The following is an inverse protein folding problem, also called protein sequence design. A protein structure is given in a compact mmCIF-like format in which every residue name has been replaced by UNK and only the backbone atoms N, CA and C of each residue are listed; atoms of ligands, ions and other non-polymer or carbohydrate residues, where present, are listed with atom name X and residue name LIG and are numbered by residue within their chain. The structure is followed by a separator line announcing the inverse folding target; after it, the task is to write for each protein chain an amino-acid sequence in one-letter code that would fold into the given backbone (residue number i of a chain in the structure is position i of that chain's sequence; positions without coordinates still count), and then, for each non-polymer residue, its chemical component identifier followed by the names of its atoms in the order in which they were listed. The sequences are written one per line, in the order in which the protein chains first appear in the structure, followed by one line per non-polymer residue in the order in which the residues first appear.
data_IF_224203588781
#
_entry.id   IF_224203588781
#
_cell.length_a   1.000
_cell.length_b   1.000
_cell.length_c   1.000
_cell.angle_alpha   90.00
_cell.angle_beta   90.00
_cell.angle_gamma   90.00
#
_symmetry.space_group_name_H-M   'P 1'
#
loop_
_entity.id
_entity.type
_entity.pdbx_description
1 polymer ?
#
# COMPACT_ATOMS: atom_id res chain seq x y z
N UNK A 1 17.59 2.63 -13.48
CA UNK A 1 18.11 1.84 -12.75
C UNK A 1 20.16 2.56 -12.71
N UNK A 2 19.66 3.71 -11.45
CA UNK A 2 20.46 4.53 -11.06
C UNK A 2 21.96 3.94 -10.39
N UNK A 3 22.17 2.79 -10.66
CA UNK A 3 22.76 2.27 -9.87
C UNK A 3 23.62 0.81 -11.24
N UNK A 4 23.09 1.01 -12.38
CA UNK A 4 23.62 0.03 -12.99
C UNK A 4 23.81 -0.87 -13.11
N UNK A 5 22.90 -1.43 -11.76
CA UNK A 5 23.13 -3.02 -11.50
C UNK A 5 22.59 -3.61 -12.74
N UNK A 6 22.46 -5.47 -12.83
CA UNK A 6 21.71 -6.29 -13.21
C UNK A 6 20.37 -6.78 -12.81
N UNK A 7 19.75 -6.76 -13.40
CA UNK A 7 17.88 -7.55 -12.87
C UNK A 7 17.95 -8.18 -11.89
N UNK A 8 18.88 -9.07 -11.71
CA UNK A 8 19.03 -10.02 -10.90
C UNK A 8 19.65 -9.05 -8.88
N UNK A 9 20.59 -8.60 -9.22
CA UNK A 9 20.99 -8.01 -8.25
C UNK A 9 20.06 -6.70 -7.86
N UNK A 10 19.47 -5.93 -8.71
CA UNK A 10 18.29 -4.72 -8.21
C UNK A 10 17.19 -5.39 -7.49
N UNK A 11 16.70 -7.03 -7.91
CA UNK A 11 15.54 -7.84 -6.84
C UNK A 11 16.39 -7.55 -5.55
N UNK A 12 17.66 -8.50 -5.58
CA UNK A 12 18.11 -8.39 -3.94
C UNK A 12 18.48 -7.28 -3.04
N UNK A 13 18.76 -6.19 -3.95
CA UNK A 13 18.31 -4.73 -3.31
C UNK A 13 17.27 -4.22 -3.28
N UNK A 14 16.47 -4.10 -3.55
CA UNK A 14 15.02 -4.17 -3.66
C UNK A 14 14.08 -4.99 -2.39
N UNK A 15 14.52 -5.99 -2.25
CA UNK A 15 14.49 -6.93 -0.86
C UNK A 15 14.78 -6.57 0.60
N UNK A 16 16.08 -5.88 -0.02
CA UNK A 16 16.91 -5.60 1.84
C UNK A 16 16.43 -3.97 1.91
N UNK A 17 15.81 -3.48 0.65
CA UNK A 17 15.40 -2.26 1.25
C UNK A 17 14.00 -2.40 1.63
N UNK A 18 13.26 -3.07 1.53
CA UNK A 18 11.74 -3.60 1.86
C UNK A 18 11.75 -4.53 3.40
N UNK A 19 12.98 -4.79 3.44
CA UNK A 19 13.41 -5.25 5.19
C UNK A 19 13.67 -4.42 5.67
N UNK A 20 14.65 -3.68 5.44
CA UNK A 20 15.18 -2.33 6.63
C UNK A 20 13.44 -1.45 6.78
N UNK A 21 12.93 -1.16 5.41
CA UNK A 21 11.60 0.01 5.59
C UNK A 21 10.66 -0.69 6.61
N UNK A 22 10.64 -2.27 6.76
CA UNK A 22 9.81 -3.04 7.12
C UNK A 22 10.06 -2.88 8.93
N UNK A 23 11.35 -2.97 8.79
CA UNK A 23 12.10 -2.63 10.16
C UNK A 23 11.87 -1.23 11.02
N UNK A 24 11.66 -0.42 10.28
CA UNK A 24 11.54 1.45 10.59
C UNK A 24 10.47 1.51 11.36
N UNK A 25 9.32 0.65 10.56
CA UNK A 25 7.89 0.86 10.24
C UNK A 25 7.58 -0.33 11.69
N UNK A 26 7.96 -0.70 12.05
CA UNK A 26 8.03 -2.42 13.29
C UNK A 26 6.97 -3.30 12.67
N UNK A 27 6.86 -3.73 11.35
CA UNK A 27 6.43 -4.46 10.70
C UNK A 27 6.95 -6.11 10.90
N UNK A 28 6.29 -6.95 11.63
CA UNK A 28 6.88 -8.37 12.24
C UNK A 28 7.16 -9.39 11.39
N UNK A 29 6.57 -9.53 10.09
CA UNK A 29 6.65 -10.32 9.24
C UNK A 29 6.33 -9.67 7.73
N UNK A 30 7.28 -9.99 6.77
CA UNK A 30 7.10 -9.47 5.37
C UNK A 30 7.42 -10.85 4.34
N UNK A 31 6.30 -11.28 3.55
CA UNK A 31 6.40 -12.43 2.82
C UNK A 31 6.32 -11.98 1.18
N UNK A 32 7.09 -12.16 0.86
CA UNK A 32 7.87 -11.89 -0.36
C UNK A 32 6.97 -13.07 -1.46
N UNK A 33 6.07 -11.94 -2.33
CA UNK A 33 5.40 -13.17 -3.94
C UNK A 33 6.40 -13.99 -4.80
N UNK A 34 7.88 -12.58 -4.64
CA UNK A 34 8.54 -13.13 -6.16
C UNK A 34 7.66 -12.99 -7.14
N UNK A 35 7.43 -11.94 -7.80
CA UNK A 35 6.35 -11.82 -8.73
C UNK A 35 7.14 -11.03 -9.98
N UNK A 36 7.22 -11.03 -11.17
CA UNK A 36 7.71 -9.72 -11.63
C UNK A 36 6.57 -8.37 -11.69
N UNK A 37 7.50 -7.34 -11.62
CA UNK A 37 6.80 -5.64 -11.57
C UNK A 37 6.04 -5.34 -13.16
N UNK A 38 5.98 -6.47 -13.63
CA UNK A 38 5.15 -6.20 -14.92
C UNK A 38 3.63 -7.00 -14.89
N UNK A 39 2.40 -6.39 -14.71
CA UNK A 39 1.34 -7.00 -14.15
C UNK A 39 1.16 -7.87 -15.40
N UNK A 40 1.27 -8.11 -16.45
CA UNK A 40 0.92 -9.13 -17.63
C UNK A 40 1.76 -10.28 -17.89
N UNK A 41 2.77 -10.47 -16.78
CA UNK A 41 3.90 -11.45 -16.17
C UNK A 41 3.56 -12.53 -15.32
N UNK A 42 3.04 -11.72 -14.43
CA UNK A 42 2.14 -12.20 -13.11
C UNK A 42 1.53 -13.38 -13.21
N UNK A 43 1.84 -14.02 -12.14
CA UNK A 43 0.92 -15.89 -12.36
C UNK A 43 -0.09 -15.33 -11.20
N UNK A 44 -1.40 -14.68 -11.71
CA UNK A 44 -2.15 -14.91 -10.83
C UNK A 44 -2.87 -15.57 -10.00
N UNK A 45 -3.01 -16.67 -10.56
CA UNK A 45 -3.77 -17.89 -10.07
C UNK A 45 -2.68 -18.50 -8.73
N UNK A 46 -1.54 -18.42 -8.98
CA UNK A 46 -0.83 -18.77 -7.85
C UNK A 46 -0.32 -17.78 -7.01
N UNK A 47 0.12 -16.43 -7.07
CA UNK A 47 -0.51 -15.25 -5.85
C UNK A 47 -1.83 -15.29 -5.38
N UNK A 48 -2.70 -16.00 -6.09
CA UNK A 48 -4.23 -15.71 -5.28
C UNK A 48 -4.23 -16.36 -4.80
N UNK A 49 -3.58 -17.62 -4.93
CA UNK A 49 -4.08 -18.72 -3.79
C UNK A 49 -3.00 -19.08 -2.61
N UNK A 50 -1.74 -18.36 -3.04
CA UNK A 50 -0.42 -18.01 -1.97
C UNK A 50 -1.02 -16.94 -0.57
N UNK A 51 -2.09 -15.75 -1.21
CA UNK A 51 -2.62 -14.79 -0.54
C UNK A 51 -4.12 -15.61 0.25
N UNK A 52 -4.72 -16.38 -0.37
CA UNK A 52 -5.74 -17.19 0.17
C UNK A 52 -5.31 -17.71 1.47
N UNK A 53 -3.89 -18.70 1.54
CA UNK A 53 -3.68 -19.46 2.30
C UNK A 53 -3.23 -18.78 3.57
N UNK A 54 -2.36 -17.41 3.41
CA UNK A 54 -1.52 -16.13 4.10
C UNK A 54 -3.29 -15.89 5.35
N UNK A 55 -4.00 -15.53 4.30
CA UNK A 55 -5.10 -14.73 5.28
C UNK A 55 -6.16 -15.90 5.69
N UNK A 56 -6.13 -16.66 5.52
CA UNK A 56 -7.18 -18.18 6.06
C UNK A 56 -6.09 -18.46 7.34
N UNK A 57 -4.45 -18.49 7.28
CA UNK A 57 -3.55 -18.68 8.59
C UNK A 57 -3.96 -17.36 9.54
N UNK A 58 -3.68 -16.23 8.86
CA UNK A 58 -3.42 -15.26 10.00
C UNK A 58 -4.66 -14.71 10.30
N UNK A 59 -5.94 -14.52 9.79
CA UNK A 59 -7.23 -14.33 10.09
C UNK A 59 -7.28 -13.09 10.61
N UNK A 60 -6.36 -11.28 9.49
CA UNK A 60 -6.69 -10.08 9.97
C UNK A 60 -8.01 -9.73 10.04
N UNK A 61 -7.95 -8.61 10.99
CA UNK A 61 -9.11 -7.75 11.44
C UNK A 61 -9.12 -6.78 10.16
N UNK A 62 -8.32 -6.18 9.81
CA UNK A 62 -8.28 -5.29 8.16
C UNK A 62 -6.93 -5.96 7.15
N UNK A 63 -7.59 -5.39 6.25
CA UNK A 63 -6.91 -5.41 5.15
C UNK A 63 -6.41 -4.06 4.84
N UNK A 64 -4.86 -3.50 4.03
CA UNK A 64 -4.88 -2.36 3.38
C UNK A 64 -3.90 -2.93 2.13
N UNK A 65 -4.66 -2.55 1.09
CA UNK A 65 -4.14 -2.56 -0.40
C UNK A 65 -3.88 -1.38 -1.15
N UNK A 66 -3.67 -1.87 -2.22
CA UNK A 66 -3.71 -0.82 -3.54
C UNK A 66 -5.06 -0.33 -4.32
N UNK A 67 -5.43 0.85 -4.23
CA UNK A 67 -6.83 0.44 -5.34
C UNK A 67 -6.60 -0.11 -6.87
N UNK A 68 -7.39 -0.74 -7.48
CA UNK A 68 -7.40 -1.44 -8.30
C UNK A 68 -8.30 -0.90 -10.15
N UNK A 69 -8.87 0.46 -9.09
CA UNK A 69 -9.33 1.22 -10.42
C UNK A 69 -8.36 2.54 -10.38
N UNK A 70 -8.43 3.61 -9.28
CA UNK A 70 -7.57 4.60 -9.37
C UNK A 70 -6.17 4.85 -9.42
N UNK A 71 -5.37 3.71 -8.87
CA UNK A 71 -4.09 3.84 -8.95
C UNK A 71 -3.62 3.71 -10.57
N UNK A 72 -2.40 4.72 -11.20
CA UNK A 72 -1.89 4.74 -12.04
C UNK A 72 -1.32 3.49 -12.52
N UNK A 73 -0.60 2.79 -11.96
CA UNK A 73 0.63 1.49 -11.73
C UNK A 73 -0.48 0.62 -12.35
N UNK A 74 -0.08 -0.14 -13.63
CA UNK A 74 -0.89 -2.26 -13.47
C UNK A 74 -0.41 -2.74 -12.48
N UNK A 75 0.67 -2.79 -12.55
CA UNK A 75 1.02 -4.05 -11.52
C UNK A 75 0.14 -3.92 -10.12
N UNK A 76 0.05 -2.49 -9.78
CA UNK A 76 -0.51 -1.91 -8.51
C UNK A 76 -2.40 -2.06 -8.79
N UNK A 77 -2.47 -2.06 -9.80
CA UNK A 77 -3.98 -2.17 -9.44
C UNK A 77 -4.14 -3.88 -10.07
N UNK A 78 -3.15 -4.65 -9.98
CA UNK A 78 -3.12 -5.69 -10.49
C UNK A 78 -3.60 -6.48 -8.83
N UNK A 79 -2.40 -6.03 -7.86
CA UNK A 79 -2.46 -6.13 -6.68
C UNK A 79 -3.06 -6.09 -5.83
N UNK A 80 -4.59 -4.60 -6.37
CA UNK A 80 -5.06 -4.79 -5.20
C UNK A 80 -6.28 -5.22 -5.77
N UNK A 81 -7.06 -5.91 -7.01
CA UNK A 81 -7.86 -7.08 -7.52
C UNK A 81 -7.79 -8.12 -6.61
N UNK A 82 -6.14 -8.75 -6.63
CA UNK A 82 -6.15 -9.61 -6.69
C UNK A 82 -5.69 -9.65 -4.57
N UNK A 83 -5.74 -8.48 -3.88
CA UNK A 83 -6.13 -8.38 -2.40
C UNK A 83 -7.38 -9.15 -2.50
N UNK A 84 -8.51 -8.16 -3.04
CA UNK A 84 -10.04 -8.46 -2.67
C UNK A 84 -10.44 -9.66 -3.30
N UNK A 85 -9.87 -10.19 -3.97
CA UNK A 85 -10.20 -11.24 -4.51
C UNK A 85 -9.78 -12.93 -3.76
N UNK A 86 -8.81 -12.33 -2.89
CA UNK A 86 -8.35 -13.63 -2.11
C UNK A 86 -8.41 -13.31 -0.85
N UNK A 87 -9.74 -12.11 -0.28
CA UNK A 87 -10.25 -12.06 1.22
C UNK A 87 -11.89 -12.69 0.56
N UNK A 88 -12.17 -12.59 -0.70
CA UNK A 88 -13.55 -13.26 -1.10
C UNK A 88 -13.49 -14.95 -0.85
N UNK A 89 -12.48 -15.26 -1.72
CA UNK A 89 -11.76 -16.09 -2.14
C UNK A 89 -11.83 -17.11 -0.23
N UNK A 90 -11.11 -16.74 0.67
CA UNK A 90 -10.39 -16.95 1.76
C UNK A 90 -11.86 -17.31 2.51
N UNK A 91 -12.85 -16.61 2.36
CA UNK A 91 -14.36 -16.40 3.01
C UNK A 91 -13.98 -15.90 4.30
N UNK A 92 -12.84 -14.94 4.61
CA UNK A 92 -12.47 -14.50 6.03
C UNK A 92 -13.98 -13.58 6.30
N UNK A 93 -13.90 -12.98 7.52
CA UNK A 93 -14.85 -11.70 7.68
C UNK A 93 -13.48 -11.06 8.60
N UNK A 94 -13.70 -9.95 7.69
CA UNK A 94 -12.62 -8.55 7.99
C UNK A 94 -13.22 -7.07 9.11
N UNK A 95 -13.56 -7.82 10.43
CA UNK A 95 -14.21 -6.60 11.15
C UNK A 95 -13.92 -5.20 10.79
N UNK A 96 -12.76 -4.47 10.78
CA UNK A 96 -11.76 -3.77 9.84
C UNK A 96 -12.41 -2.92 8.76
N UNK A 97 -12.46 -4.04 8.06
CA UNK A 97 -12.86 -4.60 6.42
C UNK A 97 -11.19 -4.03 5.70
N UNK A 98 -12.07 -3.72 4.25
CA UNK A 98 -10.60 -3.30 3.55
C UNK A 98 -10.37 -2.20 2.91
N UNK A 99 -9.58 -1.63 2.98
CA UNK A 99 -9.14 -0.37 3.17
C UNK A 99 -7.85 -0.05 1.94
N UNK A 100 -8.51 0.58 0.31
CA UNK A 100 -7.18 1.29 -0.65
C UNK A 100 -6.59 2.70 -0.04
N UNK A 101 -5.12 2.60 -0.16
CA UNK A 101 -4.65 3.70 0.26
C UNK A 101 -3.68 4.01 -1.30
N UNK A 102 -3.38 6.03 -0.67
CA UNK A 102 -2.45 6.09 -2.24
C UNK A 102 -0.97 6.12 -2.39
N UNK A 103 -0.80 6.21 -3.72
CA UNK A 103 0.09 5.69 -4.18
C UNK A 103 0.42 6.75 -5.18
N UNK A 104 0.05 6.26 -6.53
CA UNK A 104 0.60 6.85 -7.70
C UNK A 104 -1.25 7.49 -8.10
N UNK A 105 -2.16 7.48 -7.10
CA UNK A 105 -3.61 8.12 -7.99
C UNK A 105 -4.31 8.83 -6.82
N UNK A 106 -4.46 10.46 -6.41
CA UNK A 106 -4.97 10.65 -5.29
C UNK A 106 -6.27 10.23 -5.62
N UNK A 107 -6.78 10.18 -4.58
CA UNK A 107 -8.53 10.03 -4.28
C UNK A 107 -9.13 10.84 -4.37
N UNK A 108 -10.24 11.08 -5.56
CA UNK A 108 -11.45 12.43 -5.49
C UNK A 108 -12.35 12.32 -4.00
N UNK A 109 -12.36 11.42 -3.58
CA UNK A 109 -13.16 11.12 -2.25
C UNK A 109 -12.55 9.82 -1.47
N UNK A 110 -12.57 9.56 -0.07
CA UNK A 110 -12.10 8.98 0.46
C UNK A 110 -13.56 8.68 1.60
N UNK A 111 -13.05 7.49 2.62
CA UNK A 111 -14.49 6.97 3.51
C UNK A 111 -13.50 6.99 4.73
N UNK A 112 -12.26 7.30 4.86
CA UNK A 112 -11.32 7.25 6.23
C UNK A 112 -10.22 8.74 6.05
N UNK A 113 -10.08 8.83 7.02
CA UNK A 113 -8.99 9.92 7.12
C UNK A 113 -8.61 9.69 8.47
N UNK A 114 -6.75 9.70 8.33
CA UNK A 114 -5.73 9.79 9.68
C UNK A 114 -4.69 10.54 9.41
N UNK A 115 -4.87 11.43 11.16
CA UNK A 115 -3.97 12.32 10.98
C UNK A 115 -2.88 11.43 11.91
N UNK A 116 -1.39 11.43 11.12
CA UNK A 116 -0.25 10.85 10.88
C UNK A 116 0.72 11.64 11.39
N UNK A 117 0.66 13.10 12.41
CA UNK A 117 1.73 13.90 12.88
C UNK A 117 2.82 13.14 13.62
N UNK A 118 2.15 12.21 14.29
CA UNK A 118 3.60 11.42 15.51
C UNK A 118 4.02 10.04 14.60
N UNK A 119 3.88 9.94 13.64
CA UNK A 119 4.28 8.80 12.52
C UNK A 119 4.75 9.31 11.15
N UNK A 120 4.81 10.67 11.12
CA UNK A 120 5.59 11.13 9.72
C UNK A 120 6.99 11.38 9.51
N UNK A 121 7.31 11.27 10.49
CA UNK A 121 9.34 11.06 11.10
C UNK A 121 9.45 9.82 10.81
N UNK A 122 8.82 8.74 11.36
CA UNK A 122 9.27 7.34 10.60
C UNK A 122 8.41 7.14 9.31
N UNK A 123 7.64 7.30 8.87
CA UNK A 123 7.26 7.12 7.30
C UNK A 123 7.74 7.83 6.60
N UNK A 124 8.43 9.03 6.66
CA UNK A 124 9.76 9.61 5.83
C UNK A 124 10.81 8.62 5.94
N UNK A 125 11.77 8.31 7.40
CA UNK A 125 12.68 7.10 7.25
C UNK A 125 12.88 5.91 6.62
N UNK A 126 11.20 5.12 6.26
CA UNK A 126 10.96 3.85 5.73
C UNK A 126 11.24 4.36 4.44
N UNK A 127 10.70 5.66 3.90
CA UNK A 127 10.58 5.85 2.41
C UNK A 127 12.24 6.33 1.84
N UNK A 128 12.78 6.15 2.74
CA UNK A 128 14.47 6.78 2.43
C UNK A 128 15.19 5.20 2.61
N UNK A 129 14.71 4.40 3.08
CA UNK A 129 15.34 3.11 3.09
C UNK A 129 15.21 2.46 1.44
N UNK A 130 14.09 3.07 0.69
CA UNK A 130 14.07 2.51 -1.10
C UNK A 130 15.24 3.56 -1.40
N UNK A 131 16.79 3.26 -1.48
CA UNK A 131 17.54 3.80 -1.62
C UNK A 131 17.71 3.85 -3.21
N UNK A 132 17.36 2.53 -3.65
CA UNK A 132 17.35 2.44 -5.44
C UNK A 132 16.31 3.25 -5.90
N UNK A 133 15.23 3.71 -5.34
CA UNK A 133 13.72 4.27 -6.00
C UNK A 133 13.99 6.10 -5.80
N UNK A 134 14.28 5.92 -4.40
CA UNK A 134 14.38 7.39 -4.40
C UNK A 134 15.99 8.35 -4.79
N UNK A 135 16.33 7.42 -5.23
CA UNK A 135 17.58 8.30 -5.77
C UNK A 135 17.44 8.88 -7.60
N UNK A 136 16.29 8.09 -8.08
CA UNK A 136 15.69 8.66 -9.31
C UNK A 136 14.33 9.74 -9.43
N UNK A 137 13.49 9.21 -8.24
CA UNK A 137 12.50 9.72 -7.68
C UNK A 137 12.11 10.45 -6.72
N UNK A 138 11.84 11.41 -6.12
CA UNK A 138 11.59 12.44 -4.78
C UNK A 138 10.66 12.00 -4.42
N UNK A 139 10.46 10.67 -3.76
CA UNK A 139 9.07 10.09 -3.55
C UNK A 139 8.63 10.87 -2.04
N UNK A 140 9.63 10.90 -1.03
CA UNK A 140 9.76 11.38 0.37
C UNK A 140 8.74 12.77 0.35
N UNK A 141 9.10 14.01 -0.75
CA UNK A 141 8.93 15.47 -0.52
C UNK A 141 7.28 14.89 -1.69
N UNK A 142 7.09 14.39 -2.27
CA UNK A 142 5.56 14.54 -3.00
C UNK A 142 4.73 13.66 -1.82
N UNK A 143 4.95 12.56 -1.28
CA UNK A 143 4.27 11.99 -0.22
C UNK A 143 4.11 12.96 0.71
N UNK A 144 5.19 13.67 1.24
CA UNK A 144 4.66 14.41 2.54
C UNK A 144 3.99 15.78 2.27
N UNK A 145 4.48 16.45 0.80
CA UNK A 145 3.10 17.40 0.21
C UNK A 145 1.91 17.16 -0.01
N UNK A 146 1.37 15.68 -0.42
CA UNK A 146 0.25 14.82 -0.51
C UNK A 146 0.15 14.83 1.47
N UNK A 147 0.49 14.43 1.74
CA UNK A 147 -0.46 14.13 3.23
C UNK A 147 -0.62 15.87 3.91
N UNK A 148 0.13 16.62 3.63
CA UNK A 148 0.17 18.02 3.61
C UNK A 148 -1.17 18.65 3.91
N UNK A 149 -1.06 18.35 2.55
CA UNK A 149 -2.46 18.72 1.82
C UNK A 149 -3.80 18.00 1.67
N UNK A 150 -3.75 16.73 2.00
CA UNK A 150 -4.53 15.91 3.30
C UNK A 150 -4.91 16.58 4.02
N UNK A 151 -3.80 17.11 5.40
CA UNK A 151 -4.84 17.30 6.27
C UNK A 151 -5.16 18.83 6.20
N UNK A 152 -4.51 19.74 5.06
CA UNK A 152 -5.12 21.27 4.92
C UNK A 152 -6.65 20.79 4.59
N UNK A 153 -7.24 20.31 3.47
CA UNK A 153 -8.11 20.06 3.00
C UNK A 153 -9.45 18.91 3.12
N UNK A 154 -9.07 18.56 4.31
CA UNK A 154 -9.73 17.13 5.11
C UNK A 154 -11.03 17.31 5.40
N UNK A 155 -11.17 18.85 5.75
CA UNK A 155 -12.54 19.30 6.17
C UNK A 155 -12.88 20.88 5.70
N UNK A 156 -13.44 21.20 4.37
CA UNK A 156 -13.44 22.59 3.94
C UNK A 156 -14.37 22.96 5.06
N UNK A 157 -14.91 22.84 6.21
CA UNK A 157 -15.91 23.51 7.14
C UNK A 157 -15.00 24.22 7.93
N UNK A 158 -13.93 23.34 8.49
CA UNK A 158 -13.17 23.82 9.97
C UNK A 158 -12.72 24.71 9.66
N UNK A 159 -12.47 25.69 10.71
CA UNK A 159 -11.53 26.61 10.85
C UNK A 159 -10.14 26.55 10.73
N UNK A 160 -9.46 25.12 11.58
CA UNK A 160 -8.00 24.72 11.30
C UNK A 160 -7.80 22.95 11.37
N UNK A 161 -7.02 22.84 10.57
CA UNK A 161 -6.64 21.46 10.21
C UNK A 161 -6.55 20.71 11.83
N UNK A 162 -7.58 19.58 11.98
CA UNK A 162 -6.60 19.16 13.84
C UNK A 162 -5.28 18.48 13.72
N UNK A 163 -4.51 18.22 13.01
CA UNK A 163 -3.08 18.20 12.41
C UNK A 163 -2.31 18.74 11.16
N UNK A 164 -1.11 18.30 11.38
CA UNK A 164 -0.49 19.05 9.84
C UNK A 164 -0.30 17.77 8.54
N UNK A 165 -0.20 16.52 9.16
CA UNK A 165 -0.04 15.54 8.15
C UNK A 165 -1.20 14.67 8.15
N UNK A 166 -1.79 13.98 7.06
CA UNK A 166 -2.93 13.21 6.88
C UNK A 166 -2.80 12.28 5.79
N UNK A 167 -3.31 10.82 6.27
CA UNK A 167 -3.95 9.93 4.94
C UNK A 167 -5.02 9.45 5.11
N UNK A 168 -5.63 9.10 3.60
CA UNK A 168 -6.92 8.96 3.43
C UNK A 168 -7.13 7.35 3.01
N UNK A 169 -8.03 7.00 3.47
CA UNK A 169 -8.90 5.09 2.56
C UNK A 169 -9.91 5.33 2.27
N UNK A 170 -9.86 4.86 1.13
CA UNK A 170 -11.05 4.41 0.51
C UNK A 170 -11.46 3.04 0.79
N UNK A 171 -12.68 2.74 1.22
CA UNK A 171 -13.14 1.46 1.75
C UNK A 171 -13.66 0.55 0.32
N UNK A 172 -13.05 -0.71 -0.01
CA UNK A 172 -12.83 -1.18 -0.82
C UNK A 172 -14.48 -2.61 -0.21
N UNK A 173 -15.64 -2.10 -1.10
CA UNK A 173 -16.45 -3.27 -1.11
C UNK A 173 -16.34 -4.64 -1.71
N UNK A 174 -16.95 -5.32 -0.63
CA UNK A 174 -16.89 -6.99 -0.54
C UNK A 174 -18.23 -6.77 -1.13
N UNK A 175 -18.69 -7.68 -2.08
CA UNK A 175 -20.49 -8.46 -2.13
C UNK A 175 -20.18 -8.61 -1.39
N UNK A 176 -21.64 -9.47 -0.54
CA UNK A 176 -21.99 -10.10 0.09
C UNK A 176 -22.07 -11.74 -0.72
N UNK A 177 -21.34 -12.79 0.29
CA UNK A 177 -21.26 -13.77 -0.22
C UNK A 177 -23.08 -14.39 -0.57
N UNK A 178 -23.15 -14.30 -1.90
CA UNK A 178 -24.09 -14.93 -2.21
C UNK A 178 -25.03 -16.45 -1.81
N UNK A 179 -25.69 -16.39 -0.54
CA UNK A 179 -26.12 -17.77 0.08
C UNK A 179 -26.46 -18.87 -0.77
#
# INVERSE_FOLDING_TARGET
NPFALTEQRLVEVRREEALRAACVLGVKDVIFCDEPDTADEVNTTAVKQRLVEILARLRPTEVYTLDEQLDRHPAHRLAGKLARESVLEAGIILSGGIWAYEIWGPFAAWDRLEYIDRYVAKKMAAIAEHQSQVATIPYGEGVLGLNRWRAVFADPKASAPAGMYAEVFRRITIPPLSA
#
